data_IF_527685044154
#
_entry.id   IF_527685044154
#
_cell.length_a   1.000
_cell.length_b   1.000
_cell.length_c   1.000
_cell.angle_alpha   90.00
_cell.angle_beta   90.00
_cell.angle_gamma   90.00
#
_symmetry.space_group_name_H-M   'P 1'
#
loop_
_entity.id
_entity.type
_entity.pdbx_description
1 polymer ?
#
# COMPACT_ATOMS: atom_id res chain seq x y z
N UNK A 1 18.09 -7.42 17.04
CA UNK A 1 17.56 -5.86 16.09
C UNK A 1 16.33 -5.20 16.82
N UNK A 2 16.49 -3.98 16.93
CA UNK A 2 15.66 -3.07 17.83
C UNK A 2 13.99 -3.46 17.06
N UNK A 3 13.15 -3.80 17.89
CA UNK A 3 11.86 -4.05 17.34
C UNK A 3 11.62 -2.79 16.88
N UNK A 4 10.07 -2.76 15.96
CA UNK A 4 9.85 -1.94 15.32
C UNK A 4 7.95 -1.80 15.62
N UNK A 5 7.81 -0.01 15.89
CA UNK A 5 6.15 -0.57 16.31
C UNK A 5 5.48 0.10 14.86
N UNK A 6 4.78 -1.02 14.18
CA UNK A 6 3.81 -0.42 12.96
C UNK A 6 2.49 -0.25 13.61
N UNK A 7 1.56 0.80 13.47
CA UNK A 7 0.50 1.19 14.17
C UNK A 7 0.20 0.71 15.36
N UNK A 8 -0.74 -0.19 15.94
CA UNK A 8 -0.78 -0.88 17.19
C UNK A 8 0.53 -1.67 17.52
N UNK A 9 0.91 -2.39 16.58
CA UNK A 9 1.89 -3.91 16.65
C UNK A 9 3.29 -3.34 16.53
N UNK A 10 3.93 -4.58 17.63
CA UNK A 10 5.49 -4.61 17.63
C UNK A 10 6.19 -5.93 16.97
N UNK A 11 6.67 -5.12 16.00
CA UNK A 11 7.47 -6.03 14.84
C UNK A 11 8.83 -6.71 16.04
N UNK A 12 9.39 -7.71 16.29
CA UNK A 12 10.38 -8.31 16.53
C UNK A 12 10.87 -8.74 15.17
N UNK A 13 11.92 -8.31 14.97
CA UNK A 13 12.92 -8.67 13.62
C UNK A 13 13.99 -10.45 13.99
N UNK A 14 13.69 -11.32 13.04
CA UNK A 14 14.06 -12.25 13.54
C UNK A 14 13.86 -13.64 14.61
N UNK A 15 12.74 -13.41 14.56
CA UNK A 15 11.92 -13.89 15.98
C UNK A 15 10.64 -14.78 15.19
N UNK A 16 10.34 -14.54 13.73
CA UNK A 16 9.66 -15.28 13.17
C UNK A 16 9.69 -14.41 11.52
N UNK A 17 9.07 -15.37 10.55
CA UNK A 17 8.40 -14.82 8.97
C UNK A 17 7.13 -13.57 9.48
N UNK A 18 7.00 -12.50 9.12
CA UNK A 18 5.80 -11.87 9.06
C UNK A 18 5.14 -12.15 7.87
N UNK A 19 3.54 -12.06 7.53
CA UNK A 19 3.43 -12.38 6.16
C UNK A 19 2.18 -10.67 5.97
N UNK A 20 2.38 -10.55 4.83
CA UNK A 20 1.82 -9.17 4.89
C UNK A 20 0.82 -9.82 3.30
N UNK A 21 -0.78 -9.43 3.79
CA UNK A 21 -1.66 -9.48 3.08
C UNK A 21 -1.68 -8.76 2.24
N UNK A 22 -1.63 -9.20 0.68
CA UNK A 22 -2.09 -8.01 -1.01
C UNK A 22 -3.20 -7.66 -0.92
N UNK A 23 -3.84 -6.28 -1.34
CA UNK A 23 -4.90 -5.51 -1.84
C UNK A 23 -4.90 -4.89 -2.85
N UNK A 24 -5.25 -5.66 -4.24
CA UNK A 24 -5.09 -4.79 -5.28
C UNK A 24 -6.25 -4.44 -5.67
N UNK A 25 -6.61 -3.03 -5.39
CA UNK A 25 -7.89 -2.06 -5.57
C UNK A 25 -7.07 -1.42 -7.22
N UNK A 26 -7.40 -2.55 -8.14
CA UNK A 26 -6.76 -1.98 -9.58
C UNK A 26 -7.83 -2.69 -10.76
N UNK A 27 -7.88 -2.18 -11.54
CA UNK A 27 -9.33 -2.93 -12.29
C UNK A 27 -8.91 -4.29 -13.33
N UNK A 28 -7.40 -4.51 -13.26
CA UNK A 28 -7.13 -5.34 -14.35
C UNK A 28 -6.55 -6.23 -12.95
N UNK A 29 -6.96 -7.47 -13.44
CA UNK A 29 -7.05 -8.86 -12.28
C UNK A 29 -5.75 -9.72 -13.22
N UNK A 30 -4.46 -9.61 -12.83
CA UNK A 30 -3.33 -10.45 -13.26
C UNK A 30 -3.90 -12.16 -12.65
N UNK A 31 -3.47 -11.62 -11.31
CA UNK A 31 -3.89 -12.94 -10.65
C UNK A 31 -5.62 -13.31 -10.38
N UNK A 32 -6.13 -12.63 -11.01
CA UNK A 32 -7.47 -12.59 -10.93
C UNK A 32 -8.71 -12.48 -9.73
N UNK A 33 -7.64 -11.19 -9.32
CA UNK A 33 -8.03 -11.24 -7.64
C UNK A 33 -8.62 -9.32 -7.85
N UNK A 34 -8.26 -8.76 -8.58
CA UNK A 34 -8.85 -7.42 -9.48
C UNK A 34 -10.07 -6.86 -9.15
N UNK A 35 -10.18 -6.02 -7.82
CA UNK A 35 -11.67 -5.78 -7.61
C UNK A 35 -12.58 -4.98 -7.77
N UNK A 36 -12.41 -4.06 -8.84
CA UNK A 36 -12.79 -2.64 -9.09
C UNK A 36 -14.03 -3.41 -9.78
N UNK A 37 -14.06 -4.42 -10.49
CA UNK A 37 -14.69 -4.77 -11.69
C UNK A 37 -16.37 -5.57 -10.96
N UNK A 38 -16.35 -5.16 -9.56
CA UNK A 38 -17.67 -5.66 -8.66
C UNK A 38 -18.48 -5.05 -8.82
N UNK A 39 -19.89 -4.40 -8.45
CA UNK A 39 -20.41 -3.69 -8.16
C UNK A 39 -20.34 -3.31 -6.80
N UNK A 40 -19.81 -3.56 -6.40
CA UNK A 40 -19.33 -3.18 -4.76
C UNK A 40 -17.89 -3.66 -4.41
N UNK A 41 -17.13 -2.91 -5.06
CA UNK A 41 -15.58 -3.47 -4.92
C UNK A 41 -14.94 -2.73 -3.53
N UNK A 42 -15.39 -1.86 -3.56
CA UNK A 42 -15.31 -1.30 -1.77
C UNK A 42 -15.15 -2.13 -0.75
N UNK A 43 -16.52 -2.98 -0.95
CA UNK A 43 -16.84 -3.47 0.03
C UNK A 43 -16.07 -5.10 -0.04
N UNK A 44 -15.97 -5.40 -1.07
CA UNK A 44 -15.45 -6.89 -1.27
C UNK A 44 -13.94 -6.65 -1.08
N UNK A 45 -12.62 -5.33 -1.57
CA UNK A 45 -11.84 -5.03 -0.76
C UNK A 45 -11.28 -5.27 1.07
N UNK A 46 -11.99 -4.54 1.13
CA UNK A 46 -12.32 -4.34 3.09
C UNK A 46 -12.79 -5.89 3.26
N UNK A 47 -13.61 -7.25 3.12
CA UNK A 47 -13.87 -8.17 3.28
C UNK A 47 -12.87 -9.05 3.04
N UNK A 48 -12.20 -9.02 1.33
CA UNK A 48 -10.28 -9.62 1.93
C UNK A 48 -9.27 -9.61 2.97
N UNK A 49 -9.28 -8.32 3.49
CA UNK A 49 -8.33 -7.92 3.87
C UNK A 49 -8.96 -8.27 5.73
N UNK A 50 -10.18 -8.05 5.73
CA UNK A 50 -10.87 -8.69 6.89
C UNK A 50 -10.59 -10.45 7.50
N UNK A 51 -10.67 -10.93 5.57
CA UNK A 51 -10.65 -12.42 5.36
C UNK A 51 -8.79 -12.77 6.17
N UNK A 52 -7.95 -12.08 5.35
CA UNK A 52 -6.41 -12.27 5.68
C UNK A 52 -6.08 -11.85 7.24
N UNK A 53 -6.69 -10.99 7.87
CA UNK A 53 -6.92 -10.67 9.42
C UNK A 53 -7.09 -12.12 10.06
N UNK A 54 -8.02 -13.09 9.88
CA UNK A 54 -8.47 -14.15 10.22
C UNK A 54 -7.64 -15.11 9.92
N UNK A 55 -7.72 -15.14 8.55
CA UNK A 55 -6.28 -16.45 8.13
C UNK A 55 -4.68 -16.26 8.58
N UNK A 56 -4.31 -15.02 9.34
CA UNK A 56 -3.19 -14.84 10.01
C UNK A 56 -2.26 -13.78 9.56
N UNK A 57 -2.71 -12.74 8.37
CA UNK A 57 -1.78 -11.94 8.01
C UNK A 57 -1.43 -11.06 8.96
N UNK A 58 -0.34 -10.56 9.53
CA UNK A 58 0.63 -9.68 10.43
C UNK A 58 0.63 -8.25 10.09
N UNK A 59 0.35 -7.92 8.43
CA UNK A 59 -0.08 -6.62 8.44
C UNK A 59 -1.06 -6.26 6.60
N UNK A 60 -1.15 -5.58 6.43
CA UNK A 60 -2.07 -5.55 5.18
C UNK A 60 -1.31 -4.42 4.05
N UNK A 61 -0.84 -4.76 2.70
CA UNK A 61 -0.92 -3.90 1.84
C UNK A 61 -1.84 -3.45 0.86
N UNK A 62 -1.86 -2.23 0.87
CA UNK A 62 -3.14 -1.71 0.04
C UNK A 62 -2.61 -1.00 -1.96
N UNK A 63 -2.78 -1.49 -2.87
CA UNK A 63 -2.24 -0.70 -3.79
C UNK A 63 -3.30 -0.55 -4.86
N UNK A 64 -3.34 0.66 -5.81
CA UNK A 64 -4.38 1.50 -6.17
C UNK A 64 -3.89 1.41 -7.93
N UNK A 65 -2.53 1.49 -7.87
CA UNK A 65 -1.80 1.03 -8.95
C UNK A 65 -1.28 0.03 -9.11
N UNK A 66 -1.17 -0.23 -10.77
CA UNK A 66 -0.38 -1.98 -10.94
C UNK A 66 1.02 -1.59 -11.20
N UNK A 67 2.03 -1.79 -10.60
CA UNK A 67 3.31 -1.80 -10.46
C UNK A 67 3.97 -3.03 -11.67
N UNK A 68 3.16 -3.57 -12.70
CA UNK A 68 3.04 -3.97 -13.35
C UNK A 68 4.13 -3.40 -14.90
N UNK A 69 4.85 -4.29 -15.67
CA UNK A 69 5.87 -3.81 -16.79
C UNK A 69 4.49 -3.29 -17.92
N UNK A 70 4.66 -2.34 -18.04
CA UNK A 70 3.61 -1.53 -19.62
C UNK A 70 2.18 -0.97 -19.43
N UNK A 71 2.07 -1.33 -17.48
CA UNK A 71 0.46 -0.06 -17.09
C UNK A 71 1.05 0.93 -16.88
N UNK A 72 -0.04 1.54 -17.63
CA UNK A 72 -0.05 2.94 -17.27
C UNK A 72 -0.13 3.64 -15.93
N UNK A 73 1.00 4.59 -15.79
CA UNK A 73 0.68 5.44 -14.60
C UNK A 73 -0.95 5.64 -14.28
N UNK A 74 -1.25 5.74 -12.98
CA UNK A 74 -2.30 6.31 -12.34
C UNK A 74 -2.07 7.82 -11.74
N UNK A 75 -3.16 8.80 -12.65
CA UNK A 75 -2.77 10.52 -11.83
C UNK A 75 -3.11 9.70 -10.26
N UNK A 76 -2.32 10.29 -9.52
CA UNK A 76 -2.78 10.59 -8.10
C UNK A 76 -4.47 10.65 -7.07
N UNK A 77 -4.87 11.32 -8.29
CA UNK A 77 -6.30 11.56 -7.77
C UNK A 77 -7.47 9.98 -8.14
N UNK A 78 -6.64 9.72 -8.97
CA UNK A 78 -7.48 8.13 -8.98
C UNK A 78 -6.86 7.47 -8.53
N UNK A 79 -6.06 7.62 -8.27
CA UNK A 79 -5.16 6.50 -6.96
C UNK A 79 -5.58 6.40 -5.70
N UNK A 80 -5.85 7.48 -5.25
CA UNK A 80 -6.74 8.20 -3.88
C UNK A 80 -8.51 7.66 -4.07
N UNK A 81 -8.94 8.10 -4.84
CA UNK A 81 -10.03 7.86 -4.92
C UNK A 81 -10.52 6.24 -5.08
N UNK A 82 -9.06 5.20 -5.25
CA UNK A 82 -9.28 3.86 -4.92
C UNK A 82 -9.01 3.10 -4.13
N UNK A 83 -7.80 4.07 -3.28
CA UNK A 83 -7.19 3.25 -2.22
C UNK A 83 -7.70 4.08 -0.78
N UNK A 84 -8.18 5.32 -0.51
CA UNK A 84 -8.64 5.83 0.54
C UNK A 84 -10.08 4.83 1.16
N UNK A 85 -11.32 4.96 0.50
CA UNK A 85 -11.89 4.35 1.25
C UNK A 85 -12.14 2.58 2.11
N UNK A 86 -11.14 1.71 0.71
CA UNK A 86 -10.53 0.51 1.44
C UNK A 86 -9.71 0.79 2.73
N UNK A 87 -8.58 1.85 2.31
CA UNK A 87 -7.97 1.85 3.74
C UNK A 87 -8.94 2.41 5.13
N UNK A 88 -9.94 3.31 5.07
CA UNK A 88 -10.74 4.00 5.77
C UNK A 88 -11.92 2.84 6.51
N UNK A 89 -12.21 2.28 5.79
CA UNK A 89 -13.14 0.56 5.96
C UNK A 89 -12.41 -0.30 6.65
N UNK A 90 -11.06 -0.72 6.07
CA UNK A 90 -9.64 -1.88 6.69
C UNK A 90 -9.24 -0.94 8.65
N UNK A 91 -9.42 0.14 8.59
CA UNK A 91 -9.06 0.92 10.14
C UNK A 91 -10.13 0.65 10.87
N UNK A 92 -11.04 0.71 10.67
CA UNK A 92 -12.49 0.45 11.22
C UNK A 92 -12.77 -1.39 12.00
N UNK A 93 -11.93 -2.04 11.18
CA UNK A 93 -12.28 -3.09 10.80
C UNK A 93 -11.57 -4.18 11.51
N UNK A 94 -9.95 -3.88 11.23
CA UNK A 94 -9.13 -4.70 11.64
C UNK A 94 -7.77 -4.20 12.14
N UNK A 95 -7.27 -4.83 13.67
CA UNK A 95 -6.33 -4.35 14.06
C UNK A 95 -5.22 -3.97 13.76
N UNK A 96 -4.73 -4.97 12.84
CA UNK A 96 -3.47 -5.19 11.49
C UNK A 96 -3.16 -4.00 11.19
N UNK A 97 -2.12 -3.69 11.09
CA UNK A 97 -1.27 -2.25 10.14
C UNK A 97 -1.42 -2.56 8.97
N UNK A 98 -1.90 -1.58 8.66
CA UNK A 98 -2.06 -1.46 6.92
C UNK A 98 -0.88 -0.92 6.74
N UNK A 99 -0.33 -0.98 5.10
CA UNK A 99 0.79 -0.46 4.70
C UNK A 99 -0.11 0.41 3.16
N UNK A 100 0.23 1.44 3.01
CA UNK A 100 0.18 1.68 1.47
C UNK A 100 1.37 1.83 0.43
N UNK A 101 0.43 0.63 -0.62
CA UNK A 101 1.74 0.74 -1.69
C UNK A 101 1.50 1.95 -2.55
N UNK A 102 2.60 2.97 -2.53
CA UNK A 102 2.59 4.05 -3.49
C UNK A 102 4.33 4.61 -3.20
N UNK A 103 4.47 5.19 -4.85
CA UNK A 103 5.77 5.95 -4.54
C UNK A 103 5.04 7.72 -4.59
N UNK A 104 4.12 7.57 -4.61
CA UNK A 104 3.80 9.45 -4.48
C UNK A 104 3.47 10.11 -3.20
N UNK A 105 3.86 10.98 -2.78
CA UNK A 105 4.10 11.92 -1.68
C UNK A 105 2.62 11.85 -0.87
N UNK A 106 1.86 12.68 -2.13
CA UNK A 106 0.78 12.89 -1.95
C UNK A 106 -0.53 11.80 -1.48
N UNK A 107 -0.26 10.76 -2.12
CA UNK A 107 -0.79 10.07 -1.85
C UNK A 107 -0.62 8.92 -0.64
N UNK A 108 0.54 8.79 -0.46
CA UNK A 108 1.55 8.51 0.73
C UNK A 108 0.56 8.95 1.97
N UNK A 109 0.77 10.41 2.01
CA UNK A 109 0.37 11.54 3.18
C UNK A 109 -1.20 10.89 3.62
N UNK A 110 -2.06 11.39 2.36
CA UNK A 110 -3.35 11.43 2.53
C UNK A 110 -3.76 9.88 2.97
N UNK A 111 -3.19 8.63 2.58
CA UNK A 111 -3.79 7.45 3.12
C UNK A 111 -2.84 7.01 4.55
N UNK A 112 -1.62 7.62 5.50
CA UNK A 112 -1.08 7.72 6.32
C UNK A 112 -2.44 8.48 7.52
N UNK A 113 -3.15 9.53 6.89
CA UNK A 113 -4.07 10.54 7.72
C UNK A 113 -5.23 9.67 7.75
N UNK A 114 -5.64 8.60 6.70
CA UNK A 114 -6.64 8.13 6.71
C UNK A 114 -6.76 6.68 7.61
N UNK A 115 -5.51 6.61 7.63
CA UNK A 115 -5.35 5.02 8.75
C UNK A 115 -4.29 4.04 8.30
N UNK A 116 -4.07 4.85 7.27
CA UNK A 116 -2.40 3.49 6.81
C UNK A 116 -1.30 3.32 7.86
N UNK A 117 -0.64 2.98 8.33
CA UNK A 117 0.55 2.84 9.33
C UNK A 117 2.00 2.93 8.89
N UNK A 118 1.78 2.60 7.47
CA UNK A 118 3.61 2.33 6.92
C UNK A 118 3.00 2.31 5.56
N UNK A 119 4.57 2.79 4.42
CA UNK A 119 4.77 2.90 2.92
C UNK A 119 5.27 1.84 2.77
N UNK A 120 4.96 1.55 1.37
CA UNK A 120 5.80 0.94 0.81
C UNK A 120 5.73 1.24 -0.43
N UNK A 121 7.35 1.28 -0.96
CA UNK A 121 7.51 2.03 -2.27
C UNK A 121 8.78 1.27 -2.81
N UNK A 122 8.00 1.28 -3.83
CA UNK A 122 8.27 0.08 -5.11
C UNK A 122 9.60 1.13 -6.02
N UNK A 123 9.59 2.25 -5.87
CA UNK A 123 11.19 2.54 -6.45
C UNK A 123 11.99 3.25 -5.57
N UNK A 124 11.72 3.04 -4.06
CA UNK A 124 12.95 3.47 -3.15
C UNK A 124 13.26 4.76 -2.87
N UNK A 125 12.03 5.29 -3.11
CA UNK A 125 12.73 7.12 -3.10
C UNK A 125 13.47 7.63 -4.29
N UNK A 126 13.35 6.73 -5.59
CA UNK A 126 14.08 7.15 -6.46
C UNK A 126 13.39 8.28 -7.65
N UNK A 127 11.57 7.73 -7.40
CA UNK A 127 10.44 8.74 -8.29
C UNK A 127 10.13 9.87 -7.82
N UNK A 128 10.21 10.10 -6.42
CA UNK A 128 9.77 11.04 -5.54
C UNK A 128 9.98 10.83 -4.43
N UNK A 129 11.40 11.68 -4.40
CA UNK A 129 12.24 11.69 -2.91
C UNK A 129 11.69 12.51 -1.99
N UNK A 130 10.60 13.38 -2.00
CA UNK A 130 9.86 13.87 -1.16
C UNK A 130 8.53 13.21 -0.19
N UNK A 131 8.86 12.16 -0.19
CA UNK A 131 8.02 10.80 0.27
C UNK A 131 8.81 10.32 1.29
N UNK A 132 9.97 10.54 1.05
CA UNK A 132 10.92 10.62 2.68
C UNK A 132 10.20 11.72 3.88
N UNK A 133 9.96 12.75 3.13
CA UNK A 133 9.94 14.44 4.41
C UNK A 133 8.57 13.77 4.78
N UNK A 134 7.77 13.10 4.56
CA UNK A 134 5.85 12.51 4.33
C UNK A 134 5.91 11.67 5.56
N UNK A 135 6.81 10.57 5.18
CA UNK A 135 7.34 9.45 6.03
C UNK A 135 7.90 10.12 7.89
N UNK A 136 8.49 10.85 7.69
CA UNK A 136 9.49 11.61 8.79
C UNK A 136 8.67 12.03 9.36
N UNK A 137 7.75 13.06 8.97
CA UNK A 137 6.80 14.19 9.41
C UNK A 137 5.77 13.37 10.47
N UNK A 138 5.30 12.08 9.72
CA UNK A 138 4.36 11.12 10.45
C UNK A 138 4.85 9.89 11.13
N UNK A 139 6.43 9.83 10.98
CA UNK A 139 7.43 9.02 12.34
C UNK A 139 6.26 7.38 11.52
N UNK A 140 6.07 7.65 10.47
CA UNK A 140 5.84 5.99 9.60
C UNK A 140 7.12 5.40 9.04
N UNK A 141 7.26 4.32 9.08
CA UNK A 141 8.08 3.54 8.71
C UNK A 141 7.60 2.95 6.81
N UNK A 142 8.81 2.95 6.65
CA UNK A 142 8.98 2.66 5.11
C UNK A 142 9.62 1.55 4.23
N UNK A 143 9.14 0.68 3.44
CA UNK A 143 9.99 -0.62 3.16
C UNK A 143 10.67 0.42 1.49
N UNK A 144 11.28 0.04 1.44
CA UNK A 144 12.10 0.44 -0.09
C UNK A 144 12.69 -0.97 -0.30
N UNK A 145 11.86 -0.70 -1.61
CA UNK A 145 12.34 -2.12 -3.15
C UNK A 145 13.46 -1.33 -3.56
N UNK A 146 14.07 -2.05 -3.91
CA UNK A 146 15.50 -2.19 -4.82
C UNK A 146 14.94 -2.31 -6.06
N UNK A 147 14.56 -1.05 -7.04
CA UNK A 147 14.10 -1.16 -8.67
C UNK A 147 15.06 -0.76 -9.70
N UNK A 148 15.54 -1.89 -10.61
CA UNK A 148 16.63 -1.14 -11.46
C UNK A 148 15.99 -0.09 -12.27
N UNK A 149 15.00 -0.22 -12.84
CA UNK A 149 14.58 0.34 -14.14
C UNK A 149 14.55 2.16 -13.88
N UNK A 150 14.94 2.53 -15.07
CA UNK A 150 14.73 3.57 -15.29
C UNK A 150 13.80 4.55 -14.97
N UNK A 151 13.40 5.16 -13.72
CA UNK A 151 12.66 5.81 -14.00
C UNK A 151 11.92 7.18 -14.77
N UNK A 152 12.92 7.30 -15.84
CA UNK A 152 12.60 8.13 -17.19
C UNK A 152 11.96 7.01 -17.74
N UNK A 153 12.03 5.81 -17.13
CA UNK A 153 11.40 4.87 -18.62
C UNK A 153 9.75 4.91 -18.18
N UNK A 154 9.28 4.84 -17.09
CA UNK A 154 8.64 4.66 -16.20
C UNK A 154 7.58 5.84 -16.54
N UNK A 155 7.63 6.98 -16.84
CA UNK A 155 6.96 8.48 -16.53
C UNK A 155 6.77 8.69 -18.41
N UNK A 156 7.70 7.47 -19.06
CA UNK A 156 7.46 8.26 -20.89
C UNK A 156 6.25 7.47 -21.77
N UNK A 157 4.86 7.39 -20.84
CA UNK A 157 3.91 7.75 -21.46
C UNK A 157 2.76 8.35 -20.92
N UNK A 158 3.25 9.22 -20.98
CA UNK A 158 1.41 10.76 -20.27
C UNK A 158 1.65 11.64 -21.56
#
# INVERSE_FOLDING_TARGET
MTPLKIGSSLFRWGSQTYVMGIINVTPDSFSGDGLIGRDDWIAAAIAQGVRFAREGAHLLDVGGESTRPGAQPVEAEEELRRVLPVIEGLARQVELPISIDTYKAGVAEAALAAGASLVNDVWGLRLEPELAGVCASKAAPIILMHNRSDPRDAIQEA
#
